data_IF_320391640323
#
_entry.id   IF_320391640323
#
_cell.length_a   1.000
_cell.length_b   1.000
_cell.length_c   1.000
_cell.angle_alpha   90.00
_cell.angle_beta   90.00
_cell.angle_gamma   90.00
#
_symmetry.space_group_name_H-M   'P 1'
#
loop_
_entity.id
_entity.type
_entity.pdbx_description
1 polymer ?
#
# COMPACT_ATOMS: atom_id res chain seq x y z
N UNK A 1 38.12 -18.81 4.37
CA UNK A 1 37.15 -19.28 3.06
C UNK A 1 36.00 -18.40 2.82
N UNK A 2 35.77 -17.59 2.98
CA UNK A 2 34.15 -16.65 2.63
C UNK A 2 33.63 -17.25 1.18
N UNK A 3 33.03 -17.50 1.18
CA UNK A 3 32.33 -18.00 0.39
C UNK A 3 31.20 -16.58 0.00
N UNK A 4 31.49 -15.80 -1.48
CA UNK A 4 30.99 -14.73 -2.29
C UNK A 4 29.74 -15.53 -2.48
N UNK A 5 28.50 -15.32 -1.63
CA UNK A 5 27.29 -15.72 -2.37
C UNK A 5 27.29 -14.60 -3.05
N UNK A 6 27.31 -15.28 -5.05
CA UNK A 6 27.47 -14.68 -5.86
C UNK A 6 25.87 -14.16 -5.89
N UNK A 7 25.40 -12.61 -6.07
CA UNK A 7 24.28 -12.02 -6.35
C UNK A 7 23.77 -12.65 -7.34
N UNK A 8 22.28 -13.71 -7.30
CA UNK A 8 21.70 -14.22 -8.31
C UNK A 8 21.04 -12.98 -9.74
N UNK A 9 21.74 -13.25 -10.58
CA UNK A 9 21.80 -12.15 -12.12
C UNK A 9 20.23 -12.60 -12.26
N UNK A 10 19.38 -11.64 -12.00
CA UNK A 10 17.90 -12.10 -12.56
C UNK A 10 17.64 -11.62 -13.96
N UNK A 11 18.17 -12.82 -14.92
CA UNK A 11 17.85 -12.70 -15.95
C UNK A 11 16.63 -12.75 -16.63
N UNK A 12 16.02 -12.51 -15.87
CA UNK A 12 14.42 -12.76 -16.24
C UNK A 12 13.63 -11.15 -16.44
N UNK A 13 14.11 -10.54 -17.70
CA UNK A 13 13.08 -9.44 -18.07
C UNK A 13 13.32 -9.24 -19.87
N UNK A 14 13.24 -10.33 -20.64
CA UNK A 14 13.07 -10.20 -21.86
C UNK A 14 12.23 -9.00 -22.38
N UNK A 15 12.58 -7.75 -22.61
CA UNK A 15 11.49 -6.88 -22.81
C UNK A 15 11.44 -6.65 -24.54
N UNK A 16 10.36 -7.35 -24.73
CA UNK A 16 10.26 -7.63 -26.37
C UNK A 16 9.99 -5.84 -26.87
N UNK A 17 10.53 -5.81 -27.93
CA UNK A 17 10.13 -3.98 -29.01
C UNK A 17 9.25 -4.34 -29.65
N UNK A 18 7.88 -3.30 -29.16
CA UNK A 18 6.90 -3.13 -29.41
C UNK A 18 7.25 -0.99 -29.44
N UNK A 19 7.47 -0.83 -30.52
CA UNK A 19 7.62 0.60 -30.75
C UNK A 19 6.77 0.97 -31.05
N UNK A 20 5.72 1.66 -30.22
CA UNK A 20 4.95 2.80 -30.61
C UNK A 20 4.48 4.23 -30.45
N UNK A 21 5.18 4.44 -31.83
CA UNK A 21 5.62 6.36 -31.55
C UNK A 21 4.02 6.43 -31.03
N UNK A 22 4.02 7.39 -30.02
CA UNK A 22 2.84 8.09 -29.31
C UNK A 22 3.44 9.93 -29.08
N UNK A 23 3.01 10.49 -29.89
CA UNK A 23 3.14 11.86 -30.07
C UNK A 23 2.63 12.63 -28.15
N UNK A 24 2.68 11.87 -27.23
CA UNK A 24 2.93 12.10 -25.97
C UNK A 24 3.76 11.50 -25.02
N UNK A 25 4.14 12.15 -23.69
CA UNK A 25 5.24 11.94 -22.74
C UNK A 25 4.80 11.26 -21.72
N UNK A 26 3.87 10.19 -22.57
CA UNK A 26 3.31 9.16 -21.87
C UNK A 26 3.88 7.39 -21.81
N UNK A 27 4.41 6.99 -21.00
CA UNK A 27 5.48 5.72 -20.72
C UNK A 27 4.45 4.73 -21.10
N UNK A 28 4.60 3.55 -21.73
CA UNK A 28 4.05 2.17 -22.30
C UNK A 28 4.50 1.50 -20.96
N UNK A 29 3.22 0.53 -21.19
CA UNK A 29 2.75 -0.90 -19.62
C UNK A 29 4.38 -1.30 -19.62
N UNK A 30 4.82 -1.41 -20.60
CA UNK A 30 6.09 -2.34 -20.74
C UNK A 30 7.30 -1.73 -19.19
N UNK A 31 7.41 -0.38 -19.90
CA UNK A 31 8.10 0.51 -19.55
C UNK A 31 7.61 0.53 -17.75
N UNK A 32 6.42 1.00 -17.81
CA UNK A 32 5.98 0.58 -15.98
C UNK A 32 6.27 -0.52 -15.44
N UNK A 33 5.94 -1.35 -16.10
CA UNK A 33 5.93 -3.27 -15.48
C UNK A 33 7.51 -3.10 -15.29
N UNK A 34 8.43 -3.20 -15.90
CA UNK A 34 9.56 -3.37 -15.80
C UNK A 34 10.13 -2.53 -14.66
N UNK A 35 9.56 -1.09 -14.52
CA UNK A 35 10.38 -0.23 -13.58
C UNK A 35 9.81 -0.50 -11.72
N UNK A 36 8.77 -1.18 -11.97
CA UNK A 36 7.93 -1.98 -10.93
C UNK A 36 8.57 -2.83 -10.00
N UNK A 37 8.44 -3.38 -10.65
CA UNK A 37 9.93 -5.02 -10.95
C UNK A 37 11.01 -4.72 -10.06
N UNK A 38 11.72 -4.14 -10.65
CA UNK A 38 12.81 -3.35 -10.35
C UNK A 38 12.79 -2.33 -8.91
N UNK A 39 11.93 -1.79 -8.92
CA UNK A 39 11.39 -1.18 -7.46
C UNK A 39 11.21 -1.98 -6.15
N UNK A 40 10.20 -3.56 -6.66
CA UNK A 40 9.96 -4.22 -5.75
C UNK A 40 11.39 -4.67 -5.01
N UNK A 41 12.20 -5.25 -6.02
CA UNK A 41 13.15 -5.80 -5.64
C UNK A 41 14.53 -5.40 -5.73
N UNK A 42 14.50 -4.76 -5.62
CA UNK A 42 16.01 -3.62 -5.67
C UNK A 42 15.35 -2.29 -4.94
N UNK A 43 14.61 -2.24 -4.17
CA UNK A 43 14.61 -0.67 -3.68
C UNK A 43 15.78 -0.56 -2.58
N UNK A 44 16.56 -1.23 -1.94
CA UNK A 44 17.90 -0.19 -1.14
C UNK A 44 18.99 -0.16 -1.73
N UNK A 45 18.79 -0.60 -3.42
CA UNK A 45 20.12 0.02 -4.26
C UNK A 45 19.81 1.41 -4.69
N UNK A 46 18.39 1.87 -4.77
CA UNK A 46 18.08 2.65 -5.46
C UNK A 46 17.79 3.91 -5.52
N UNK A 47 18.19 5.57 -5.91
CA UNK A 47 18.19 6.67 -5.42
C UNK A 47 17.17 7.50 -6.08
N UNK A 48 16.89 8.96 -5.46
CA UNK A 48 16.48 9.52 -6.55
C UNK A 48 16.87 10.19 -7.49
N UNK A 49 18.56 10.39 -7.86
CA UNK A 49 19.23 10.38 -9.22
C UNK A 49 19.16 10.11 -9.97
N UNK A 50 18.95 9.89 -11.40
CA UNK A 50 19.01 10.05 -12.32
C UNK A 50 19.73 9.11 -13.48
N UNK A 51 21.17 9.83 -12.39
CA UNK A 51 22.17 9.07 -12.98
C UNK A 51 23.05 7.74 -12.78
N UNK A 52 22.83 7.66 -11.48
CA UNK A 52 23.26 6.76 -10.44
C UNK A 52 21.79 5.62 -10.61
N UNK A 53 20.55 5.41 -10.80
CA UNK A 53 19.71 4.66 -11.30
C UNK A 53 19.68 3.98 -12.78
N UNK A 54 20.14 5.01 -13.50
CA UNK A 54 20.29 4.53 -15.23
C UNK A 54 21.28 3.61 -14.96
N UNK A 55 22.46 3.71 -14.66
CA UNK A 55 23.57 2.62 -14.38
C UNK A 55 23.08 1.45 -13.40
N UNK A 56 22.32 1.47 -12.65
CA UNK A 56 21.72 0.62 -11.80
C UNK A 56 20.89 -0.62 -12.40
N UNK A 57 19.80 0.14 -13.14
CA UNK A 57 18.93 -0.52 -13.98
C UNK A 57 20.20 -1.28 -15.13
N UNK A 58 21.14 -0.81 -15.44
CA UNK A 58 21.86 -1.53 -16.85
C UNK A 58 22.69 -2.97 -15.90
N UNK A 59 23.17 -2.51 -15.10
CA UNK A 59 24.11 -3.67 -13.90
C UNK A 59 22.55 -4.89 -13.81
N UNK A 60 21.23 -4.45 -13.47
CA UNK A 60 20.34 -5.28 -13.18
C UNK A 60 19.93 -6.05 -14.08
N UNK A 61 19.16 -5.56 -15.28
CA UNK A 61 18.42 -6.00 -16.73
C UNK A 61 19.51 -5.77 -17.59
N UNK A 62 19.28 -6.80 -18.21
CA UNK A 62 19.36 -6.93 -19.80
C UNK A 62 18.42 -6.26 -20.48
N UNK A 63 18.52 -4.68 -21.14
CA UNK A 63 17.76 -3.93 -21.76
C UNK A 63 18.52 -3.56 -23.37
N UNK A 64 17.02 -4.19 -24.08
CA UNK A 64 18.04 -4.28 -25.28
C UNK A 64 18.66 -2.77 -26.39
N UNK A 65 17.86 -1.63 -25.67
CA UNK A 65 18.29 -0.12 -26.27
C UNK A 65 18.45 1.04 -25.20
N UNK A 66 19.12 1.89 -25.51
CA UNK A 66 19.40 2.75 -24.79
C UNK A 66 18.15 3.89 -24.60
N UNK A 67 17.42 3.87 -25.21
CA UNK A 67 15.95 4.56 -25.15
C UNK A 67 15.32 3.99 -24.32
N UNK A 68 15.18 2.62 -24.32
CA UNK A 68 14.67 1.46 -23.54
C UNK A 68 15.00 1.87 -21.77
N UNK A 69 15.62 1.82 -21.35
CA UNK A 69 16.67 2.13 -20.62
C UNK A 69 16.47 3.32 -19.88
N UNK A 70 16.65 4.63 -20.91
CA UNK A 70 15.95 5.86 -20.23
C UNK A 70 14.85 5.81 -19.44
N UNK A 71 14.28 5.57 -20.16
CA UNK A 71 12.49 5.07 -20.09
C UNK A 71 12.21 5.09 -18.84
N UNK A 72 12.86 3.05 -18.72
CA UNK A 72 12.73 2.55 -17.33
C UNK A 72 13.30 3.65 -15.99
N UNK A 73 14.69 4.63 -16.46
CA UNK A 73 15.05 4.50 -15.17
C UNK A 73 14.26 5.85 -14.49
N UNK A 74 13.91 6.93 -15.88
CA UNK A 74 13.00 7.92 -15.82
C UNK A 74 12.01 7.86 -14.94
N UNK A 75 11.10 6.21 -15.06
CA UNK A 75 10.30 6.33 -14.03
C UNK A 75 10.52 5.55 -13.29
N UNK A 76 11.36 4.77 -12.47
CA UNK A 76 11.86 4.75 -11.99
C UNK A 76 12.52 6.08 -10.83
N UNK A 77 13.30 6.65 -11.00
CA UNK A 77 13.30 7.67 -10.11
C UNK A 77 12.22 8.31 -10.44
N UNK A 78 11.02 8.69 -11.02
CA UNK A 78 9.49 9.19 -10.83
C UNK A 78 8.60 8.16 -9.61
N UNK A 79 9.13 7.28 -10.01
CA UNK A 79 8.47 6.51 -8.68
C UNK A 79 8.98 6.56 -7.08
N UNK A 80 10.35 6.65 -6.92
CA UNK A 80 11.47 7.02 -5.67
C UNK A 80 10.65 8.19 -5.49
N UNK A 81 10.44 9.15 -6.09
CA UNK A 81 9.87 10.54 -5.60
C UNK A 81 8.97 10.32 -4.91
N UNK A 82 7.52 9.20 -5.19
CA UNK A 82 6.25 9.40 -5.04
C UNK A 82 6.00 8.48 -3.86
N UNK A 83 7.17 7.77 -3.68
CA UNK A 83 7.41 6.26 -2.61
C UNK A 83 7.47 7.44 -1.50
N UNK A 84 8.67 8.64 -1.37
CA UNK A 84 8.81 9.17 0.04
C UNK A 84 7.56 9.75 0.50
N UNK A 85 6.83 10.53 -0.47
CA UNK A 85 5.68 11.01 0.50
C UNK A 85 4.37 10.56 0.80
N UNK A 86 4.19 9.41 -0.30
CA UNK A 86 3.09 8.09 0.07
C UNK A 86 3.22 7.29 -0.54
N UNK A 87 2.30 5.84 -0.15
CA UNK A 87 2.27 4.50 -0.63
C UNK A 87 2.16 4.34 -2.18
N UNK A 88 2.78 3.95 -3.00
CA UNK A 88 2.26 3.72 -4.17
C UNK A 88 1.33 2.24 -4.67
N UNK A 89 0.67 2.43 -5.47
CA UNK A 89 -0.17 1.40 -5.77
C UNK A 89 0.55 0.35 -6.52
N UNK A 90 0.26 -0.97 -6.15
CA UNK A 90 0.97 -1.74 -6.91
C UNK A 90 2.74 -1.86 -6.73
N UNK A 91 3.00 -1.34 -5.94
CA UNK A 91 4.28 -1.99 -5.59
C UNK A 91 4.62 -2.43 -3.61
N UNK A 92 4.47 -3.42 -3.96
CA UNK A 92 4.82 -4.13 -2.66
C UNK A 92 6.19 -4.22 -2.17
N UNK A 93 6.54 -3.29 -0.61
CA UNK A 93 7.87 -3.12 -0.49
C UNK A 93 7.73 -3.54 0.94
N UNK A 94 8.25 -4.92 1.58
CA UNK A 94 8.60 -5.28 2.93
C UNK A 94 8.74 -4.46 3.41
N UNK A 95 9.13 -3.15 3.64
CA UNK A 95 9.32 -2.17 4.96
C UNK A 95 7.54 -1.59 4.80
N UNK A 96 6.85 -1.61 4.10
CA UNK A 96 5.55 -1.38 4.17
C UNK A 96 4.80 -2.50 4.67
N UNK A 97 5.21 -3.66 4.68
CA UNK A 97 4.65 -4.76 4.98
C UNK A 97 4.51 -4.73 7.07
N UNK A 98 5.42 -4.55 7.18
CA UNK A 98 5.97 -4.16 8.60
C UNK A 98 5.21 -3.10 9.14
N UNK A 99 5.02 -1.93 8.84
CA UNK A 99 4.67 -0.61 9.25
C UNK A 99 2.72 -1.27 8.84
N UNK A 100 2.45 -1.95 8.10
CA UNK A 100 1.00 -2.05 8.20
C UNK A 100 0.67 -2.92 9.54
N UNK A 101 1.55 -4.07 9.40
CA UNK A 101 1.07 -5.00 10.41
C UNK A 101 1.58 -4.63 11.52
N UNK A 102 2.35 -3.33 12.23
CA UNK A 102 2.05 -2.95 13.36
C UNK A 102 0.92 -1.64 13.75
N UNK A 103 0.31 -1.41 12.39
CA UNK A 103 -0.84 -0.53 12.87
C UNK A 103 -2.30 -1.57 12.76
N UNK A 104 -2.02 -3.01 12.07
CA UNK A 104 -3.46 -3.39 12.34
C UNK A 104 -3.11 -4.53 13.32
N UNK A 105 -2.30 -4.87 14.04
CA UNK A 105 -1.56 -5.43 15.53
C UNK A 105 -2.15 -4.45 16.55
N UNK A 106 -2.06 -2.81 16.16
CA UNK A 106 -2.55 -2.26 17.46
C UNK A 106 -3.67 -2.27 17.95
N UNK A 107 -3.40 -2.76 19.49
CA UNK A 107 -4.61 -3.02 19.95
C UNK A 107 -4.09 -1.45 21.09
N UNK A 108 -5.33 -0.76 21.49
CA UNK A 108 -5.35 0.36 22.12
C UNK A 108 -4.91 -0.42 23.41
N UNK A 109 -4.60 0.08 24.56
CA UNK A 109 -5.19 0.23 25.83
C UNK A 109 -6.00 -0.11 26.90
N UNK A 110 -6.84 0.93 26.36
CA UNK A 110 -8.20 0.98 26.62
C UNK A 110 -9.15 0.52 25.72
N UNK A 111 -10.52 -0.54 25.97
CA UNK A 111 -11.19 -0.68 24.60
C UNK A 111 -12.61 0.11 24.32
N UNK A 112 -12.90 0.72 23.17
CA UNK A 112 -13.59 1.56 22.99
C UNK A 112 -15.13 1.07 23.04
N UNK A 113 -15.23 0.36 23.98
CA UNK A 113 -16.58 -0.61 24.18
C UNK A 113 -16.32 -0.81 25.82
N UNK A 114 -15.52 -0.62 26.51
CA UNK A 114 -15.64 -0.19 28.12
C UNK A 114 -15.52 1.00 28.23
N UNK A 115 -17.32 0.94 28.46
CA UNK A 115 -17.76 2.21 28.72
C UNK A 115 -18.48 1.89 30.26
N UNK A 116 -18.44 3.05 31.27
CA UNK A 116 -19.35 2.94 32.27
C UNK A 116 -20.54 3.29 32.32
N UNK A 117 -21.26 4.05 31.15
CA UNK A 117 -22.52 3.85 30.69
C UNK A 117 -23.05 3.30 29.38
N UNK A 118 -23.74 2.88 29.12
CA UNK A 118 -24.36 2.60 28.31
C UNK A 118 -25.75 2.66 27.52
N UNK A 119 -25.86 3.47 27.19
CA UNK A 119 -27.25 4.33 26.62
C UNK A 119 -28.13 3.48 25.45
N UNK A 120 -29.14 2.63 26.04
CA UNK A 120 -30.01 2.01 24.98
C UNK A 120 -31.40 2.87 24.96
N UNK A 121 -32.27 2.39 24.05
CA UNK A 121 -33.78 2.87 23.80
C UNK A 121 -34.38 1.87 24.31
N UNK A 122 -36.15 2.19 24.75
CA UNK A 122 -36.84 1.46 25.17
C UNK A 122 -36.82 0.42 24.45
N UNK A 123 -36.95 0.29 23.73
CA UNK A 123 -37.36 -0.92 22.65
C UNK A 123 -36.51 -2.44 22.59
N UNK A 124 -35.13 -1.37 22.41
CA UNK A 124 -33.77 -2.30 22.45
C UNK A 124 -33.71 -2.61 23.95
N UNK A 125 -34.09 -2.53 25.09
CA UNK A 125 -34.56 -2.58 26.81
C UNK A 125 -35.32 -4.07 26.42
N UNK A 126 -36.60 -3.77 25.74
CA UNK A 126 -37.76 -4.55 25.91
C UNK A 126 -36.69 -6.01 25.31
N UNK A 127 -36.36 -5.81 23.95
CA UNK A 127 -35.51 -6.73 23.42
C UNK A 127 -34.41 -7.88 24.29
N UNK A 128 -33.95 -6.82 25.04
CA UNK A 128 -33.02 -7.25 25.93
C UNK A 128 -33.61 -8.05 26.90
N UNK A 129 -34.71 -7.95 27.52
CA UNK A 129 -35.31 -8.40 28.54
C UNK A 129 -36.31 -9.75 27.97
N UNK A 130 -36.27 -10.14 26.99
CA UNK A 130 -36.94 -10.93 26.03
C UNK A 130 -36.21 -12.42 25.59
N UNK A 131 -34.75 -11.47 25.42
CA UNK A 131 -33.38 -12.53 25.51
C UNK A 131 -32.60 -13.13 27.07
N UNK A 132 -33.59 -12.59 27.85
CA UNK A 132 -33.04 -13.22 29.48
C UNK A 132 -32.02 -12.72 29.87
N UNK A 133 -30.89 -11.15 28.95
CA UNK A 133 -30.21 -10.76 29.44
C UNK A 133 -30.72 -9.51 30.43
N UNK A 134 -30.63 -9.85 31.38
CA UNK A 134 -31.42 -9.05 32.88
C UNK A 134 -30.52 -8.34 33.63
N UNK A 135 -28.90 -8.51 33.50
CA UNK A 135 -28.07 -7.68 34.35
C UNK A 135 -26.92 -7.29 33.55
N UNK A 136 -27.00 -6.47 32.84
CA UNK A 136 -25.85 -6.13 32.19
C UNK A 136 -25.52 -4.87 32.72
N UNK A 137 -24.58 -4.32 33.45
CA UNK A 137 -24.47 -3.18 33.94
C UNK A 137 -24.01 -2.29 33.32
N UNK A 138 -24.35 -0.84 33.65
CA UNK A 138 -24.47 0.56 33.07
C UNK A 138 -25.06 1.04 31.77
N UNK A 139 -26.16 0.44 32.07
CA UNK A 139 -27.58 0.58 31.11
C UNK A 139 -28.59 1.52 31.80
N UNK A 140 -28.13 2.47 30.98
CA UNK A 140 -28.73 3.89 30.73
C UNK A 140 -30.15 4.12 29.59
N UNK A 141 -31.62 4.39 30.11
CA UNK A 141 -32.33 4.62 29.16
C UNK A 141 -32.44 6.13 28.74
N UNK A 142 -32.05 6.13 27.28
CA UNK A 142 -32.15 7.72 26.31
C UNK A 142 -33.47 7.72 26.49
N UNK A 143 -34.18 9.15 26.16
CA UNK A 143 -35.47 9.41 25.72
C UNK A 143 -35.14 9.71 24.05
N UNK A 144 -36.40 8.99 23.60
CA UNK A 144 -36.64 9.07 21.68
C UNK A 144 -36.07 10.35 21.16
N UNK A 145 -34.85 10.41 21.03
CA UNK A 145 -34.73 12.11 19.61
C UNK A 145 -35.56 11.88 18.79
N UNK A 146 -36.84 12.42 18.50
CA UNK A 146 -38.06 12.76 17.62
C UNK A 146 -37.36 13.75 16.11
N UNK A 147 -36.69 13.01 15.46
CA UNK A 147 -36.06 13.17 14.42
C UNK A 147 -36.52 12.61 13.52
N UNK A 148 -37.59 12.61 13.10
CA UNK A 148 -38.54 12.09 11.72
C UNK A 148 -38.29 13.95 10.76
N UNK A 149 -37.29 13.68 10.10
CA UNK A 149 -37.67 14.71 9.19
C UNK A 149 -36.73 14.05 8.07
N UNK A 150 -36.68 12.24 7.41
CA UNK A 150 -36.08 12.16 6.61
C UNK A 150 -36.94 12.69 5.42
N UNK A 151 -36.55 13.82 4.58
CA UNK A 151 -36.91 14.39 3.36
C UNK A 151 -37.52 13.20 2.24
N UNK A 152 -38.42 12.78 1.90
CA UNK A 152 -38.63 12.24 0.20
C UNK A 152 -37.92 12.12 -0.32
#
# INVERSE_FOLDING_TARGET
MFGSAVPQQLKIIRLSVLSLINESRVRTKTVKKAAKMIIEKYHHRLTLDFHTNKRICEEIAIIPSKSLRNKIAGFVTHLMKRLKHSQVRGISIKLQEEERERRDNYVPEVSALEHDIIEVDPETKEMLKMLEFNNITGLQLTQPVTQFSRRS
#
